data_IF_235501250783
#
_entry.id   IF_235501250783
#
_cell.length_a   1.000
_cell.length_b   1.000
_cell.length_c   1.000
_cell.angle_alpha   90.00
_cell.angle_beta   90.00
_cell.angle_gamma   90.00
#
_symmetry.space_group_name_H-M   'P 1'
#
loop_
_entity.id
_entity.type
_entity.pdbx_description
1 polymer ?
#
# COMPACT_ATOMS: atom_id res chain seq x y z
N UNK A 1 -30.79 -6.08 10.02
CA UNK A 1 -30.03 -5.79 9.02
C UNK A 1 -28.80 -4.81 9.41
N UNK A 2 -27.71 -5.16 9.22
CA UNK A 2 -26.65 -4.01 9.83
C UNK A 2 -26.40 -2.70 8.44
N UNK A 3 -26.51 -1.57 8.89
CA UNK A 3 -26.73 -0.71 7.98
C UNK A 3 -25.62 -1.01 7.34
N UNK A 4 -24.89 -0.68 5.96
CA UNK A 4 -23.83 -0.53 5.65
C UNK A 4 -23.65 0.94 5.87
N UNK A 5 -22.46 0.92 6.34
CA UNK A 5 -22.17 2.20 6.48
C UNK A 5 -21.49 3.26 5.00
N UNK A 6 -21.93 4.51 4.51
CA UNK A 6 -22.16 5.06 3.24
C UNK A 6 -20.25 4.87 3.47
N UNK A 7 -19.62 4.24 3.33
CA UNK A 7 -18.29 4.08 3.21
C UNK A 7 -17.29 5.86 2.21
N UNK A 8 -16.64 6.73 2.63
CA UNK A 8 -15.70 7.59 2.28
C UNK A 8 -14.99 6.74 1.24
N UNK A 9 -14.97 6.86 0.18
CA UNK A 9 -14.25 5.74 -1.08
C UNK A 9 -12.49 5.99 -0.44
N UNK A 10 -12.19 5.10 -0.36
CA UNK A 10 -10.61 4.77 0.00
C UNK A 10 -9.99 5.83 -0.83
N UNK A 11 -9.01 6.71 0.09
CA UNK A 11 -8.55 7.62 -0.86
C UNK A 11 -6.93 7.10 -1.39
N UNK A 12 -7.26 7.59 -2.38
CA UNK A 12 -6.21 7.32 -3.76
C UNK A 12 -4.94 8.63 -4.09
N UNK A 13 -4.31 7.93 -4.09
CA UNK A 13 -3.01 9.23 -4.48
C UNK A 13 -3.10 10.12 -5.39
N UNK A 14 -2.17 11.45 -5.64
CA UNK A 14 -2.55 12.01 -6.57
C UNK A 14 -1.42 11.84 -7.64
N UNK A 15 -0.55 11.36 -7.36
CA UNK A 15 0.87 10.71 -8.36
C UNK A 15 0.81 9.44 -8.17
N UNK A 16 1.01 8.53 -9.07
CA UNK A 16 1.76 7.21 -9.11
C UNK A 16 3.06 7.11 -9.75
N UNK A 17 3.84 6.30 -9.23
CA UNK A 17 5.36 6.53 -9.69
C UNK A 17 4.68 5.24 -10.60
N UNK A 18 5.69 5.50 -11.64
CA UNK A 18 5.95 4.74 -12.84
C UNK A 18 6.58 2.84 -12.38
N UNK A 19 7.24 3.44 -11.24
CA UNK A 19 7.83 1.67 -11.31
C UNK A 19 7.70 2.39 -9.39
N UNK A 20 7.28 1.20 -8.72
CA UNK A 20 6.93 1.37 -7.63
C UNK A 20 8.51 0.81 -6.54
N UNK A 21 8.58 1.59 -5.83
CA UNK A 21 10.06 1.68 -4.93
C UNK A 21 10.48 0.66 -3.68
N UNK A 22 11.07 0.31 -3.86
CA UNK A 22 11.39 -0.47 -2.52
C UNK A 22 12.17 0.65 -1.33
N UNK A 23 11.13 0.93 -0.04
CA UNK A 23 11.80 1.39 0.72
C UNK A 23 12.69 0.59 1.29
N UNK A 24 14.33 1.46 1.69
CA UNK A 24 14.95 0.87 2.70
C UNK A 24 14.70 0.63 4.08
N UNK A 25 14.82 -0.57 4.59
CA UNK A 25 14.42 -1.30 5.84
C UNK A 25 14.38 -2.43 6.11
N UNK A 26 14.57 -3.05 7.42
CA UNK A 26 14.03 -4.08 7.53
C UNK A 26 12.44 -4.51 7.38
N UNK A 27 12.41 -6.32 6.99
CA UNK A 27 11.29 -6.13 6.37
C UNK A 27 9.65 -6.02 6.76
N UNK A 28 10.26 -5.65 8.03
CA UNK A 28 8.47 -5.39 8.91
C UNK A 28 8.87 -3.50 9.20
N UNK A 29 9.67 -2.83 8.86
CA UNK A 29 10.12 -1.72 9.19
C UNK A 29 10.92 -0.53 8.27
N UNK A 30 10.41 0.42 7.71
CA UNK A 30 11.23 0.86 6.65
C UNK A 30 12.42 1.51 7.78
N UNK A 31 13.15 2.22 7.33
CA UNK A 31 14.93 2.62 7.93
C UNK A 31 14.33 4.23 8.35
N UNK A 32 13.41 4.66 7.69
CA UNK A 32 13.17 6.06 7.92
C UNK A 32 11.81 5.94 8.59
N UNK A 33 11.16 6.91 10.13
CA UNK A 33 9.94 6.37 10.70
C UNK A 33 8.86 6.89 9.78
N UNK A 34 8.22 5.25 8.76
CA UNK A 34 7.44 6.05 7.92
C UNK A 34 6.22 5.63 8.98
N UNK A 35 5.16 6.68 9.38
CA UNK A 35 4.27 6.25 10.64
C UNK A 35 2.44 5.88 9.50
N UNK A 36 2.51 4.72 9.72
CA UNK A 36 1.15 3.91 9.17
C UNK A 36 -0.02 4.99 9.51
N UNK A 37 -0.79 5.45 8.78
CA UNK A 37 -2.13 6.49 9.22
C UNK A 37 -3.40 5.82 9.04
N UNK A 38 -3.30 4.85 7.13
CA UNK A 38 -4.95 4.51 7.55
C UNK A 38 -4.64 2.99 6.89
N UNK A 39 -5.37 2.04 6.67
CA UNK A 39 -5.21 1.13 5.66
C UNK A 39 -5.31 -0.62 7.02
N UNK A 40 -4.84 -1.50 6.36
CA UNK A 40 -4.88 -1.88 5.16
C UNK A 40 -6.22 -1.90 4.29
N UNK A 41 -5.94 -1.42 3.36
CA UNK A 41 -6.92 -1.67 1.78
C UNK A 41 -6.08 -2.36 1.27
N UNK A 42 -7.04 -3.84 0.61
CA UNK A 42 -6.29 -4.98 -0.09
C UNK A 42 -6.92 -4.76 -1.60
N UNK A 43 -5.80 -4.93 -2.28
CA UNK A 43 -6.23 -4.72 -3.81
C UNK A 43 -5.47 -5.99 -4.41
N UNK A 44 -6.17 -7.06 -4.75
CA UNK A 44 -5.96 -8.45 -5.74
C UNK A 44 -6.65 -8.32 -6.58
N UNK A 45 -5.67 -9.18 -7.61
CA UNK A 45 -5.65 -9.22 -9.44
C UNK A 45 -4.78 -10.28 -9.50
N UNK A 46 -5.70 -11.12 -10.79
CA UNK A 46 -4.97 -12.24 -11.45
C UNK A 46 -5.87 -13.46 -10.82
N UNK A 47 -6.54 -13.41 -9.76
CA UNK A 47 -7.07 -14.66 -8.67
C UNK A 47 -7.88 -15.27 -9.85
N UNK A 48 -8.15 -15.38 -11.03
CA UNK A 48 -9.09 -16.13 -12.22
C UNK A 48 -7.82 -16.46 -13.33
N UNK A 49 -7.01 -15.89 -13.69
CA UNK A 49 -5.73 -16.18 -14.55
C UNK A 49 -4.69 -17.85 -14.29
N UNK A 50 -4.62 -18.77 -14.84
CA UNK A 50 -4.41 -19.77 -14.81
C UNK A 50 -3.39 -20.04 -14.88
N UNK A 51 -2.00 -19.71 -13.72
CA UNK A 51 -0.74 -19.75 -14.16
C UNK A 51 0.33 -18.80 -13.52
N UNK A 52 -0.38 -17.41 -13.67
CA UNK A 52 0.79 -16.44 -12.75
C UNK A 52 0.27 -16.22 -11.34
N UNK A 53 0.99 -15.95 -10.73
CA UNK A 53 0.62 -16.02 -9.43
C UNK A 53 0.21 -14.89 -8.83
N UNK A 54 -1.41 -14.24 -8.73
CA UNK A 54 -2.05 -13.55 -8.22
C UNK A 54 -1.89 -12.01 -7.63
N UNK A 55 -1.83 -10.84 -8.00
CA UNK A 55 -0.87 -9.77 -7.07
C UNK A 55 -1.76 -9.70 -5.83
N UNK A 56 -1.72 -9.92 -4.63
CA UNK A 56 -2.11 -9.64 -3.39
C UNK A 56 -1.48 -8.50 -2.73
N UNK A 57 -1.88 -7.40 -2.46
CA UNK A 57 -1.67 -6.49 -1.95
C UNK A 57 -2.07 -5.73 -0.69
N UNK A 58 -1.54 -5.47 0.35
CA UNK A 58 -1.97 -4.92 1.67
C UNK A 58 -1.54 -3.27 1.57
N UNK A 59 -2.38 -2.13 1.09
CA UNK A 59 -1.92 -0.62 0.89
C UNK A 59 -2.44 0.11 2.11
N UNK A 60 -1.29 1.21 2.53
CA UNK A 60 -1.24 1.83 3.40
C UNK A 60 -1.50 3.34 2.98
N UNK A 61 -2.02 4.24 4.28
CA UNK A 61 -1.63 5.57 3.83
C UNK A 61 -0.14 5.55 4.96
N UNK A 62 0.73 6.08 4.43
CA UNK A 62 1.64 7.01 6.12
C UNK A 62 2.10 7.99 5.68
N UNK A 63 2.66 8.52 6.91
CA UNK A 63 3.36 9.96 6.89
C UNK A 63 5.05 9.42 6.84
N UNK A 64 5.88 9.72 5.79
CA UNK A 64 6.95 9.85 5.49
C UNK A 64 8.13 10.57 6.65
N UNK A 65 9.12 10.62 6.40
CA UNK A 65 9.66 11.52 7.43
C UNK A 65 10.10 13.04 7.32
N UNK A 66 9.62 13.72 6.14
CA UNK A 66 9.30 15.27 6.11
C UNK A 66 7.96 15.80 5.83
N UNK A 67 7.08 14.49 6.96
CA UNK A 67 5.75 14.79 7.13
C UNK A 67 4.91 14.75 5.49
N UNK A 68 5.20 13.73 4.31
CA UNK A 68 4.48 13.53 2.78
C UNK A 68 3.83 12.53 3.59
N UNK A 69 2.47 12.54 2.83
CA UNK A 69 1.52 11.62 2.35
C UNK A 69 1.66 10.41 1.63
N UNK A 70 2.30 9.33 1.91
CA UNK A 70 2.92 8.52 1.10
C UNK A 70 1.89 7.15 0.93
N UNK A 71 1.61 6.46 -0.26
CA UNK A 71 0.84 5.11 -0.38
C UNK A 71 1.48 3.84 -0.72
N UNK A 72 1.63 3.34 0.02
CA UNK A 72 2.73 2.33 0.63
C UNK A 72 2.03 0.94 0.26
N UNK A 73 2.42 -0.06 0.25
CA UNK A 73 1.90 -1.27 -0.03
C UNK A 73 3.01 -2.37 0.78
N UNK A 74 2.47 -3.61 1.28
CA UNK A 74 2.72 -4.78 1.48
C UNK A 74 2.81 -6.14 0.25
N UNK A 75 3.73 -6.67 0.01
CA UNK A 75 3.11 -7.73 -0.84
C UNK A 75 2.88 -9.23 -0.38
N UNK A 76 2.10 -9.86 -0.36
CA UNK A 76 1.27 -10.92 0.12
C UNK A 76 1.79 -12.32 -0.36
N UNK A 77 2.06 -12.24 -1.36
CA UNK A 77 2.83 -13.29 -2.19
C UNK A 77 4.04 -13.26 -1.78
N UNK A 78 5.18 -12.21 -2.20
CA UNK A 78 6.62 -11.69 -1.86
C UNK A 78 6.51 -10.80 -0.69
N UNK A 79 6.25 -11.37 0.55
CA UNK A 79 6.45 -10.86 1.77
C UNK A 79 8.04 -10.36 1.86
N UNK A 80 8.26 -9.51 2.61
CA UNK A 80 9.76 -8.29 2.83
C UNK A 80 9.25 -6.58 2.97
N UNK A 81 10.31 -6.45 2.08
CA UNK A 81 10.50 -4.89 2.06
C UNK A 81 9.08 -4.19 2.23
N UNK A 82 8.33 -2.67 2.78
CA UNK A 82 7.68 -1.99 2.03
C UNK A 82 7.56 -1.39 0.77
N UNK A 83 6.89 -1.36 0.23
CA UNK A 83 6.84 -0.66 -1.34
C UNK A 83 6.42 0.54 -1.44
N UNK A 84 6.54 1.56 -2.17
CA UNK A 84 6.27 2.87 -2.62
C UNK A 84 5.54 3.32 -3.83
N UNK A 85 3.97 3.55 -3.67
CA UNK A 85 3.92 3.07 -5.20
C UNK A 85 2.95 4.37 -5.38
N UNK A 86 2.84 5.47 -4.71
CA UNK A 86 2.56 6.73 -5.03
C UNK A 86 2.23 7.74 -3.90
N UNK A 87 1.78 9.62 -4.06
CA UNK A 87 2.04 10.19 -3.20
C UNK A 87 1.43 10.85 -3.08
N UNK A 88 0.54 11.26 -2.28
CA UNK A 88 -0.91 12.47 -2.10
C UNK A 88 -0.39 13.87 -2.23
N UNK A 89 0.57 14.47 -2.05
CA UNK A 89 1.47 16.03 -2.17
C UNK A 89 1.68 16.06 -0.79
#
# INVERSE_FOLDING_TARGET
>A
APVAAAGCAPARPLWLLMHPERLAGRDDRPDAPLRLLRGPERIESGWWENGDAGIRRDYFIAAGGAGELLWVYRDLEAPGAWVLHGIFA
#
